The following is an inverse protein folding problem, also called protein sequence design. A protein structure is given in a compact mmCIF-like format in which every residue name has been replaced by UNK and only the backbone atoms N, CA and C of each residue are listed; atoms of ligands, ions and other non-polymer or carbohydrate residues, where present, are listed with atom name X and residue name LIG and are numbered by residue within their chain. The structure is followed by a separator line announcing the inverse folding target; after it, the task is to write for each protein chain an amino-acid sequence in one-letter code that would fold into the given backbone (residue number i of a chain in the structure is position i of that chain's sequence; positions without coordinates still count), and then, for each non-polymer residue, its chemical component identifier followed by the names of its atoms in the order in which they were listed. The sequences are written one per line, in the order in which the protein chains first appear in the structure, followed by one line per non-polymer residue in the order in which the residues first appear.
data_IF_725443563998
#
_entry.id   IF_725443563998
#
_cell.length_a   1.000
_cell.length_b   1.000
_cell.length_c   1.000
_cell.angle_alpha   90.00
_cell.angle_beta   90.00
_cell.angle_gamma   90.00
#
_symmetry.space_group_name_H-M   'P 1'
#
loop_
_entity.id
_entity.type
_entity.pdbx_description
1 polymer ?
#
# COMPACT_ATOMS: atom_id res chain seq x y z
N UNK A 1 30.54 -19.55 13.35
CA UNK A 1 31.16 -18.37 14.66
C UNK A 1 30.49 -16.96 14.18
N UNK A 2 29.47 -17.26 13.08
CA UNK A 2 28.96 -15.66 12.72
C UNK A 2 27.11 -16.04 13.17
N UNK A 3 27.03 -15.17 14.62
CA UNK A 3 25.66 -15.86 15.11
C UNK A 3 24.85 -14.81 14.38
N UNK A 4 23.99 -15.40 13.80
CA UNK A 4 22.38 -15.36 13.07
C UNK A 4 22.28 -13.71 13.66
N UNK A 5 21.71 -12.92 12.29
CA UNK A 5 21.50 -11.76 13.12
C UNK A 5 21.83 -10.37 13.39
N UNK A 6 23.23 -10.32 13.67
CA UNK A 6 24.00 -9.49 13.61
C UNK A 6 23.90 -8.56 12.51
N UNK A 7 24.30 -7.47 12.65
CA UNK A 7 24.45 -6.20 11.34
C UNK A 7 26.39 -6.33 11.35
N UNK A 8 26.88 -6.07 9.92
CA UNK A 8 28.72 -6.33 10.06
C UNK A 8 29.19 -5.46 10.84
N UNK A 9 28.33 -3.95 11.70
CA UNK A 9 28.72 -3.18 12.57
C UNK A 9 29.00 -3.93 14.16
N UNK A 10 28.07 -4.68 14.48
CA UNK A 10 27.95 -4.90 15.19
C UNK A 10 28.91 -6.05 15.99
N UNK A 11 28.75 -7.04 14.56
CA UNK A 11 30.34 -7.82 14.61
C UNK A 11 31.72 -7.15 14.75
N UNK A 12 31.62 -6.08 13.91
CA UNK A 12 33.07 -5.10 14.53
C UNK A 12 33.25 -4.79 15.88
N UNK A 13 31.89 -4.22 16.89
CA UNK A 13 32.07 -3.83 18.13
C UNK A 13 32.34 -5.35 18.74
N UNK A 14 32.41 -6.32 18.91
CA UNK A 14 31.83 -7.27 19.72
C UNK A 14 33.97 -8.17 18.93
N UNK A 15 34.41 -7.61 18.27
CA UNK A 15 35.51 -8.12 18.07
C UNK A 15 36.37 -7.17 18.86
N UNK A 16 36.17 -5.81 18.83
CA UNK A 16 36.99 -4.81 19.18
C UNK A 16 36.76 -5.31 21.05
N UNK A 17 35.69 -5.61 21.47
CA UNK A 17 35.34 -5.76 22.53
C UNK A 17 36.55 -7.31 23.04
N UNK A 18 36.84 -8.19 22.02
CA UNK A 18 37.44 -9.63 22.21
C UNK A 18 39.09 -9.00 22.41
N UNK A 19 39.44 -7.46 21.86
CA UNK A 19 40.79 -7.28 21.92
C UNK A 19 41.25 -7.33 19.82
N UNK A 20 40.46 -7.82 19.38
CA UNK A 20 40.40 -7.72 17.56
C UNK A 20 40.21 -6.63 17.11
N UNK A 21 41.55 -5.91 16.27
CA UNK A 21 40.84 -4.49 15.78
C UNK A 21 40.76 -4.80 14.52
N UNK A 22 39.71 -4.95 13.79
CA UNK A 22 39.59 -4.99 12.11
C UNK A 22 38.22 -4.06 11.38
N UNK A 23 38.80 -3.55 10.17
CA UNK A 23 38.16 -2.32 9.40
C UNK A 23 36.81 -2.97 9.32
N UNK A 24 36.16 -2.35 8.84
CA UNK A 24 34.60 -2.69 8.72
C UNK A 24 34.30 -3.21 7.23
N UNK A 25 35.27 -2.56 6.43
CA UNK A 25 35.65 -3.21 4.83
C UNK A 25 36.32 -4.78 5.09
N UNK A 26 37.36 -5.00 5.74
CA UNK A 26 37.67 -6.32 5.79
C UNK A 26 36.43 -7.32 6.38
N UNK A 27 36.05 -7.34 7.72
CA UNK A 27 35.20 -7.71 8.00
C UNK A 27 33.57 -7.75 7.09
N UNK A 28 33.21 -7.00 6.07
CA UNK A 28 32.12 -7.01 5.19
C UNK A 28 32.91 -8.18 4.32
N UNK A 29 34.08 -7.78 3.35
CA UNK A 29 34.67 -8.99 2.85
C UNK A 29 35.24 -10.63 3.01
N UNK A 30 35.49 -10.55 4.01
CA UNK A 30 35.15 -11.98 5.59
C UNK A 30 34.25 -12.51 5.12
N UNK A 31 33.22 -11.59 5.44
CA UNK A 31 31.70 -12.26 5.59
C UNK A 31 30.90 -12.62 4.34
N UNK A 32 31.16 -12.10 3.39
CA UNK A 32 30.71 -12.50 1.92
C UNK A 32 31.46 -13.17 1.50
N UNK A 33 32.56 -13.52 1.88
CA UNK A 33 33.41 -14.78 1.38
C UNK A 33 33.49 -15.90 1.92
N UNK A 34 32.92 -15.88 3.22
CA UNK A 34 31.77 -17.17 3.99
C UNK A 34 31.06 -17.15 3.31
N UNK A 35 29.48 -16.20 2.93
CA UNK A 35 28.46 -16.70 2.65
C UNK A 35 28.69 -17.21 0.92
N UNK A 36 29.62 -16.65 0.39
CA UNK A 36 29.54 -17.62 -0.94
C UNK A 36 30.50 -19.15 -1.40
N UNK A 37 31.42 -19.43 -0.34
CA UNK A 37 32.22 -20.47 -0.05
C UNK A 37 31.60 -22.09 0.34
N UNK A 38 30.71 -21.39 1.45
CA UNK A 38 29.72 -22.57 2.25
C UNK A 38 28.79 -22.87 2.07
N UNK A 39 28.50 -23.98 1.49
CA UNK A 39 27.33 -25.02 0.79
C UNK A 39 27.12 -25.85 2.06
N UNK A 40 27.37 -25.98 3.22
CA UNK A 40 27.36 -26.85 4.51
C UNK A 40 26.84 -25.85 4.96
N UNK A 41 24.80 -25.90 5.92
CA UNK A 41 23.88 -25.65 6.68
C UNK A 41 23.75 -23.81 7.25
N UNK A 42 24.09 -23.51 6.22
CA UNK A 42 22.71 -22.20 6.35
C UNK A 42 21.63 -22.17 5.47
N UNK A 43 20.68 -23.62 5.88
CA UNK A 43 19.85 -24.42 5.35
C UNK A 43 18.73 -22.66 5.89
N UNK A 44 18.17 -22.22 4.43
CA UNK A 44 17.98 -21.04 4.31
C UNK A 44 16.34 -20.59 5.36
N UNK A 45 16.78 -20.12 6.26
CA UNK A 45 15.29 -19.30 7.20
C UNK A 45 14.77 -18.30 6.61
N UNK A 46 15.60 -17.97 5.22
CA UNK A 46 15.30 -16.45 4.43
C UNK A 46 15.28 -16.66 3.38
N UNK A 47 14.68 -17.96 2.81
CA UNK A 47 12.70 -17.55 1.96
C UNK A 47 11.84 -16.88 3.10
N UNK A 48 12.36 -15.77 3.86
CA UNK A 48 11.29 -15.03 4.50
C UNK A 48 10.00 -15.20 3.23
N UNK A 49 8.71 -15.72 3.30
CA UNK A 49 7.82 -15.43 2.50
C UNK A 49 7.35 -13.97 2.82
N UNK A 50 7.93 -13.13 1.82
CA UNK A 50 7.29 -11.67 1.89
C UNK A 50 6.22 -11.40 0.91
N UNK A 51 5.31 -11.17 1.49
CA UNK A 51 4.12 -10.39 0.67
C UNK A 51 4.88 -9.30 0.77
N UNK A 52 4.81 -8.54 -0.64
CA UNK A 52 4.56 -7.01 -0.09
C UNK A 52 3.48 -6.52 0.00
N UNK A 53 3.48 -5.19 0.51
CA UNK A 53 2.29 -4.07 0.91
C UNK A 53 1.27 -4.45 0.08
N UNK A 54 2.09 -4.01 -1.32
CA UNK A 54 1.12 -4.26 -2.80
C UNK A 54 0.11 -5.42 -3.18
N UNK A 55 0.75 -6.29 -2.67
CA UNK A 55 0.14 -7.73 -2.77
C UNK A 55 -1.02 -7.33 -2.21
N UNK A 56 -0.77 -7.17 -0.64
CA UNK A 56 -2.27 -7.08 0.51
C UNK A 56 -2.79 -6.37 -0.41
N UNK A 57 -2.40 -4.78 -0.08
CA UNK A 57 -2.95 -3.91 -0.70
C UNK A 57 -4.35 -4.22 -2.37
N UNK A 58 -3.81 -4.92 -2.93
CA UNK A 58 -4.27 -5.20 -4.38
C UNK A 58 -5.37 -6.60 -3.62
N UNK A 59 -4.72 -7.68 -2.55
CA UNK A 59 -5.56 -8.42 -2.45
C UNK A 59 -7.48 -7.97 -1.60
N UNK A 60 -7.07 -7.17 -0.79
CA UNK A 60 -7.91 -6.34 -0.22
C UNK A 60 -8.73 -5.81 -0.87
N UNK A 61 -8.24 -5.41 -1.99
CA UNK A 61 -8.97 -4.79 -2.81
C UNK A 61 -9.86 -5.61 -4.18
N UNK A 62 -9.55 -6.68 -4.61
CA UNK A 62 -9.70 -7.35 -5.09
C UNK A 62 -9.03 -8.99 -5.15
N UNK A 63 -9.60 -10.01 -4.59
CA UNK A 63 -8.82 -11.24 -4.53
C UNK A 63 -8.81 -12.33 -5.48
N UNK A 64 -9.65 -12.06 -6.64
CA UNK A 64 -9.98 -12.64 -7.90
C UNK A 64 -8.54 -12.37 -8.29
N UNK A 65 -7.69 -11.09 -8.31
CA UNK A 65 -6.49 -10.42 -8.98
C UNK A 65 -5.19 -11.14 -8.67
N UNK A 66 -5.64 -12.28 -7.62
CA UNK A 66 -4.26 -13.17 -7.22
C UNK A 66 -4.13 -14.14 -8.45
N UNK A 67 -2.68 -14.10 -8.92
CA UNK A 67 -2.44 -14.65 -9.87
C UNK A 67 -2.25 -16.56 -9.58
N UNK A 68 -1.38 -16.54 -8.41
CA UNK A 68 -0.72 -17.67 -7.69
C UNK A 68 -1.78 -18.39 -6.65
N UNK A 69 -2.03 -19.62 -6.72
CA UNK A 69 -2.77 -20.51 -5.65
C UNK A 69 -1.58 -20.52 -4.45
N UNK A 70 -0.13 -19.82 -4.48
CA UNK A 70 0.54 -20.33 -2.84
C UNK A 70 0.76 -18.51 -2.04
N UNK A 71 0.39 -17.76 -3.12
CA UNK A 71 0.50 -16.55 -2.82
C UNK A 71 -1.05 -16.21 -1.94
N UNK A 72 -2.44 -16.87 -2.41
CA UNK A 72 -3.56 -16.67 -2.10
C UNK A 72 -3.54 -17.29 -0.43
N UNK A 73 -3.06 -18.99 -0.57
CA UNK A 73 -2.40 -19.46 0.84
C UNK A 73 -1.86 -18.63 2.05
N UNK A 74 -0.65 -17.98 1.17
CA UNK A 74 0.10 -17.04 2.41
C UNK A 74 -0.73 -15.79 2.78
N UNK A 75 -1.69 -15.33 1.94
CA UNK A 75 -2.08 -13.83 3.06
C UNK A 75 -3.29 -14.54 3.22
N UNK A 76 -4.29 -16.07 3.18
CA UNK A 76 -5.24 -16.14 3.89
C UNK A 76 -4.73 -16.89 5.56
N UNK A 77 -3.69 -17.64 5.32
CA UNK A 77 -2.44 -17.14 6.38
C UNK A 77 -2.45 -16.41 7.35
N UNK A 78 -2.17 -15.30 6.76
CA UNK A 78 -1.48 -13.95 7.06
C UNK A 78 -3.46 -13.04 8.03
N UNK A 79 -4.27 -13.59 7.42
CA UNK A 79 -5.37 -12.87 7.73
C UNK A 79 -5.86 -13.45 8.87
N UNK A 80 -5.43 -15.15 9.30
CA UNK A 80 -5.73 -15.83 10.21
C UNK A 80 -4.65 -15.55 11.54
N UNK A 81 -3.32 -15.55 11.26
CA UNK A 81 -1.89 -15.23 12.19
C UNK A 81 -2.29 -13.66 12.69
N UNK A 82 -2.94 -12.42 11.69
CA UNK A 82 -3.42 -11.38 12.26
C UNK A 82 -5.11 -10.85 11.89
N UNK A 83 -5.72 -11.04 13.05
CA UNK A 83 -6.96 -10.35 12.84
C UNK A 83 -7.39 -9.07 12.49
N UNK A 84 -6.49 -8.18 12.89
CA UNK A 84 -6.60 -6.66 12.42
C UNK A 84 -6.59 -6.83 11.02
N UNK A 85 -5.72 -7.13 9.97
CA UNK A 85 -5.47 -7.58 8.71
C UNK A 85 -7.04 -7.78 8.33
N UNK A 86 -7.93 -8.89 8.75
CA UNK A 86 -9.05 -9.20 8.58
C UNK A 86 -9.86 -8.63 8.51
N UNK A 87 -9.71 -7.60 10.13
CA UNK A 87 -10.70 -6.53 9.90
C UNK A 87 -10.46 -5.31 8.81
N UNK A 88 -9.39 -5.26 8.85
CA UNK A 88 -9.21 -3.78 7.08
C UNK A 88 -10.09 -4.38 6.44
N UNK A 89 -9.43 -6.44 5.91
CA UNK A 89 -9.97 -6.75 4.80
C UNK A 89 -12.10 -6.77 4.75
N UNK A 90 -12.19 -6.99 5.61
CA UNK A 90 -14.10 -7.40 5.95
C UNK A 90 -14.31 -5.90 5.50
N UNK A 91 -13.77 -4.64 6.29
CA UNK A 91 -14.06 -3.30 6.62
C UNK A 91 -14.28 -2.80 4.66
N UNK A 92 -13.39 -3.13 4.27
CA UNK A 92 -13.09 -2.65 2.70
C UNK A 92 -14.06 -3.34 2.19
N UNK A 93 -14.40 -4.82 2.05
CA UNK A 93 -14.87 -4.82 1.79
C UNK A 93 -16.49 -5.06 1.82
N UNK A 94 -16.58 -4.62 2.79
CA UNK A 94 -18.66 -4.14 2.72
C UNK A 94 -18.48 -2.86 2.44
N UNK A 95 -17.71 -1.77 2.64
CA UNK A 95 -17.81 -0.59 2.42
C UNK A 95 -18.45 -0.79 0.31
N UNK A 96 -16.97 -1.43 -0.29
CA UNK A 96 -17.18 -1.51 -1.86
C UNK A 96 -18.66 -2.16 -2.14
N UNK A 97 -19.63 -3.08 -1.65
CA UNK A 97 -20.93 -3.44 -1.35
C UNK A 97 -21.87 -2.59 -1.35
N UNK A 98 -21.73 -1.56 -0.55
CA UNK A 98 -22.69 -0.26 -0.47
C UNK A 98 -22.47 0.03 -1.91
N UNK A 99 -21.61 0.78 -3.25
CA UNK A 99 -21.63 1.39 -3.61
C UNK A 99 -21.76 -0.11 -5.16
N UNK A 100 -21.47 -1.31 -4.98
CA UNK A 100 -21.88 -1.74 -5.70
C UNK A 100 -23.52 -2.20 -5.80
N UNK A 101 -24.57 -2.12 -4.55
CA UNK A 101 -25.18 -2.22 -4.70
C UNK A 101 -26.05 -1.06 -4.54
N UNK A 102 -25.87 -0.35 -4.33
CA UNK A 102 -26.20 1.14 -4.22
C UNK A 102 -27.38 1.76 -2.92
N UNK A 103 -27.02 0.65 -2.05
CA UNK A 103 -27.73 1.08 -0.86
C UNK A 103 -27.45 1.82 0.37
N UNK A 104 -28.00 2.64 0.52
CA UNK A 104 -27.73 3.93 1.54
C UNK A 104 -28.17 3.12 2.75
N UNK A 105 -28.75 1.93 3.18
CA UNK A 105 -29.18 1.45 4.15
C UNK A 105 -27.93 0.82 4.50
N UNK A 106 -27.12 -0.20 3.59
CA UNK A 106 -25.45 -0.51 3.94
C UNK A 106 -24.88 0.43 4.28
N UNK A 107 -25.01 1.91 3.46
CA UNK A 107 -23.97 2.85 3.57
C UNK A 107 -24.24 3.15 5.56
N UNK A 108 -25.27 3.44 6.17
CA UNK A 108 -25.97 3.78 7.42
C UNK A 108 -24.99 2.69 8.21
N UNK A 109 -25.93 1.09 7.69
CA UNK A 109 -25.48 0.38 8.75
C UNK A 109 -24.24 0.23 9.11
N UNK A 110 -22.82 0.53 7.78
CA UNK A 110 -21.39 0.63 7.31
C UNK A 110 -20.80 0.98 8.35
N UNK A 111 -21.56 2.51 8.57
CA UNK A 111 -20.88 3.81 9.13
C UNK A 111 -20.93 3.53 10.69
N UNK A 112 -22.44 3.32 11.17
CA UNK A 112 -22.75 3.16 12.50
C UNK A 112 -21.57 2.21 13.33
N UNK A 113 -21.40 0.59 12.31
CA UNK A 113 -20.56 -0.73 12.70
C UNK A 113 -19.53 -0.23 12.76
N UNK A 114 -18.54 0.80 12.53
CA UNK A 114 -17.51 1.12 12.24
C UNK A 114 -16.76 2.59 12.86
N UNK A 115 -17.97 3.26 13.50
CA UNK A 115 -17.76 4.28 14.31
C UNK A 115 -16.95 4.34 15.02
N UNK A 116 -17.03 3.20 16.17
CA UNK A 116 -16.40 3.13 17.66
C UNK A 116 -15.10 1.96 17.06
N UNK A 117 -14.85 1.83 15.83
CA UNK A 117 -13.69 0.70 15.53
C UNK A 117 -12.88 0.61 16.53
N UNK A 118 -11.68 -0.17 16.59
CA UNK A 118 -10.77 -0.02 17.57
C UNK A 118 -9.39 0.52 16.58
N UNK A 119 -9.47 0.38 15.53
CA UNK A 119 -8.44 0.64 14.46
C UNK A 119 -8.89 2.25 14.45
N UNK A 120 -8.29 3.22 14.35
CA UNK A 120 -7.99 4.49 14.75
C UNK A 120 -7.93 5.15 13.55
N UNK A 121 -7.55 4.82 12.55
CA UNK A 121 -7.48 4.84 11.06
C UNK A 121 -8.92 4.86 10.47
N UNK A 122 -9.32 3.96 10.76
CA UNK A 122 -10.89 3.18 10.37
C UNK A 122 -11.68 3.93 10.75
N UNK A 123 -11.68 4.51 12.05
CA UNK A 123 -12.91 5.56 12.83
C UNK A 123 -12.49 6.69 12.77
N UNK A 124 -10.74 7.23 11.42
CA UNK A 124 -10.99 8.61 11.13
C UNK A 124 -11.56 8.85 9.65
N UNK A 125 -11.57 7.33 9.07
CA UNK A 125 -11.94 7.40 7.74
C UNK A 125 -13.98 7.59 7.75
N UNK A 126 -14.73 7.05 8.74
CA UNK A 126 -15.91 6.75 8.88
C UNK A 126 -16.37 8.30 9.47
N UNK A 127 -15.78 8.56 10.20
CA UNK A 127 -15.89 10.26 10.97
C UNK A 127 -15.33 11.13 9.54
N UNK A 128 -14.72 11.12 8.90
CA UNK A 128 -14.73 11.76 7.44
C UNK A 128 -15.85 11.70 6.35
N UNK A 129 -16.40 10.11 6.45
CA UNK A 129 -17.45 10.03 5.68
C UNK A 129 -18.86 10.83 6.20
N UNK A 130 -19.02 10.80 7.77
CA UNK A 130 -19.97 11.35 7.98
C UNK A 130 -20.13 12.98 7.69
N UNK A 131 -18.92 13.57 8.08
CA UNK A 131 -18.80 14.65 7.36
C UNK A 131 -19.32 15.42 6.13
N UNK A 132 -18.92 14.79 5.31
CA UNK A 132 -19.34 14.30 3.89
C UNK A 132 -20.66 13.52 3.53
N UNK A 133 -20.94 13.21 4.47
CA UNK A 133 -22.18 12.12 4.49
C UNK A 133 -22.84 12.40 3.19
N UNK A 134 -23.71 13.81 3.14
CA UNK A 134 -24.39 14.12 1.90
C UNK A 134 -24.11 14.00 0.62
N UNK A 135 -22.93 14.10 0.58
CA UNK A 135 -22.10 14.13 -0.99
C UNK A 135 -22.09 12.31 -1.34
N UNK A 136 -21.31 11.52 0.06
CA UNK A 136 -21.40 10.19 -0.27
C UNK A 136 -22.54 9.51 -0.81
N UNK A 137 -23.85 9.68 0.42
CA UNK A 137 -24.67 9.15 -0.51
C UNK A 137 -25.16 9.20 -1.65
N UNK A 138 -25.38 10.82 -2.00
CA UNK A 138 -25.85 11.01 -3.53
C UNK A 138 -24.80 10.33 -4.36
N UNK A 139 -23.65 9.83 -4.01
CA UNK A 139 -22.50 8.97 -4.82
C UNK A 139 -23.26 7.70 -4.49
N UNK A 140 -23.87 6.95 -3.64
CA UNK A 140 -24.40 5.77 -3.23
C UNK A 140 -25.80 5.67 -4.60
N UNK A 141 -26.57 6.82 -4.33
CA UNK A 141 -27.95 6.87 -4.98
C UNK A 141 -27.89 6.95 -6.61
N UNK A 142 -26.89 7.94 -6.92
CA UNK A 142 -26.55 8.46 -8.06
C UNK A 142 -25.26 7.43 -8.75
N UNK A 143 -25.62 7.87 -10.86
CA UNK A 143 -24.47 6.84 -11.71
C UNK A 143 -23.63 7.89 -12.11
N UNK A 144 -24.23 9.70 -11.47
CA UNK A 144 -23.18 10.77 -12.13
C UNK A 144 -22.12 10.74 -11.17
N UNK A 145 -20.46 10.83 -11.29
CA UNK A 145 -19.90 11.32 -10.59
C UNK A 145 -19.11 12.25 -11.45
N UNK A 146 -18.44 13.26 -10.28
CA UNK A 146 -17.87 14.49 -11.20
C UNK A 146 -16.00 13.54 -11.70
N UNK A 147 -16.03 12.50 -11.82
CA UNK A 147 -14.64 12.13 -11.87
C UNK A 147 -14.15 12.71 -13.34
N UNK A 148 -15.10 12.45 -14.32
CA UNK A 148 -15.19 13.25 -15.82
C UNK A 148 -14.43 14.36 -15.81
N UNK A 149 -15.30 15.45 -14.69
CA UNK A 149 -14.99 16.74 -14.94
C UNK A 149 -13.46 16.92 -14.12
N UNK A 150 -13.60 16.56 -12.87
CA UNK A 150 -12.10 16.36 -12.42
C UNK A 150 -11.10 16.01 -13.27
N UNK A 151 -11.05 15.05 -13.87
CA UNK A 151 -10.26 14.42 -15.05
C UNK A 151 -9.80 15.40 -16.29
N UNK A 152 -11.16 15.74 -16.88
CA UNK A 152 -10.52 17.11 -17.54
C UNK A 152 -9.91 18.51 -16.73
N UNK A 153 -10.73 18.67 -15.97
CA UNK A 153 -9.87 19.85 -14.93
C UNK A 153 -8.17 19.52 -14.91
N UNK A 154 -7.82 18.55 -14.52
CA UNK A 154 -6.56 17.56 -14.41
C UNK A 154 -6.03 17.80 -15.51
N UNK A 155 -6.67 17.15 -16.31
CA UNK A 155 -6.11 17.33 -17.96
C UNK A 155 -5.74 18.90 -18.04
N UNK A 156 -6.01 19.90 -18.24
CA UNK A 156 -6.22 21.14 -18.04
C UNK A 156 -5.11 21.96 -17.60
N UNK A 157 -5.35 21.29 -16.28
CA UNK A 157 -4.18 22.19 -15.01
C UNK A 157 -2.71 21.46 -15.68
N UNK A 158 -2.42 20.21 -16.39
CA UNK A 158 -1.48 19.84 -16.39
C UNK A 158 -1.16 20.68 -17.84
N UNK A 159 -1.84 20.72 -18.53
CA UNK A 159 -1.47 21.64 -19.84
C UNK A 159 -0.79 23.22 -19.63
N UNK A 160 -1.47 23.83 -18.66
CA UNK A 160 -1.42 25.17 -18.07
C UNK A 160 -0.34 24.69 -17.73
N UNK A 161 0.83 23.96 -16.66
CA UNK A 161 1.77 23.85 -15.84
C UNK A 161 2.73 23.21 -17.02
N UNK A 162 2.52 22.34 -17.91
CA UNK A 162 3.52 22.03 -19.00
C UNK A 162 3.75 23.77 -19.89
N UNK A 163 3.34 24.62 -20.33
CA UNK A 163 3.31 25.89 -20.42
C UNK A 163 3.89 26.99 -19.37
N UNK A 164 4.54 26.63 -18.05
CA UNK A 164 5.16 27.21 -17.59
C UNK A 164 3.92 28.05 -16.42
N UNK A 165 2.60 27.76 -16.62
CA UNK A 165 1.52 28.92 -16.28
C UNK A 165 1.28 30.39 -17.25
N UNK A 166 2.02 30.47 -18.76
CA UNK A 166 1.72 31.33 -19.66
C UNK A 166 0.76 30.93 -21.05
N UNK A 167 -0.07 30.16 -20.70
CA UNK A 167 -1.26 30.03 -21.62
C UNK A 167 -2.49 30.22 -21.18
N UNK A 168 -2.44 31.44 -22.25
CA UNK A 168 -3.98 32.42 -22.13
C UNK A 168 -4.77 31.72 -22.88
N UNK A 169 -6.07 31.81 -22.51
CA UNK A 169 -7.21 31.02 -22.60
C UNK A 169 -7.55 30.66 -24.63
N UNK A 170 -6.95 31.39 -25.09
CA UNK A 170 -6.52 31.29 -26.60
C UNK A 170 -5.93 30.37 -26.84
N UNK A 171 -4.62 29.98 -26.31
CA UNK A 171 -3.60 29.00 -26.69
C UNK A 171 -3.98 28.13 -25.75
N UNK A 172 -4.59 27.59 -24.76
CA UNK A 172 -4.97 26.59 -24.40
C UNK A 172 -5.64 25.80 -24.99
N UNK A 173 -7.28 26.68 -25.39
CA UNK A 173 -7.80 26.21 -26.46
C UNK A 173 -7.49 25.17 -27.27
N UNK A 174 -6.42 26.04 -27.99
CA UNK A 174 -5.98 25.71 -29.64
C UNK A 174 -4.86 24.27 -28.92
N UNK A 175 -3.77 24.21 -27.85
CA UNK A 175 -3.52 23.09 -27.64
C UNK A 175 -4.25 21.77 -26.81
N UNK A 176 -5.57 22.24 -26.43
CA UNK A 176 -6.45 20.93 -26.13
C UNK A 176 -7.16 20.24 -27.31
N UNK A 177 -7.74 21.30 -28.53
CA UNK A 177 -8.57 20.92 -29.32
C UNK A 177 -7.81 20.56 -30.33
N UNK A 178 -6.68 20.86 -30.41
CA UNK A 178 -5.87 20.30 -32.13
C UNK A 178 -4.45 19.63 -31.47
N UNK A 179 -4.30 18.95 -30.27
CA UNK A 179 -3.40 18.45 -29.19
C UNK A 179 -2.41 18.55 -29.99
N UNK A 180 -1.47 19.58 -29.80
CA UNK A 180 -0.45 20.04 -30.31
C UNK A 180 0.37 19.65 -28.99
N UNK A 181 1.41 18.23 -29.51
CA UNK A 181 2.13 18.12 -28.71
C UNK A 181 3.63 18.50 -28.86
#
# INVERSE_FOLDING_TARGET
MVKLGKTYSQIATEFKEKGLSYSYSSIAKYCNYIKKNNDGEIKDIKAKRLISRYTFLKYFWDSKKITTLKEKELLDESLVKYPHLNEIKVTISGFREIFKNRSVILLNEWLDYYENSSIKQIKSFVNGVRKDYQSVNNCVIYSYNNGVLEGNVNRLKMIKRTMYGRASFHLLRQKVLFNIN
#
